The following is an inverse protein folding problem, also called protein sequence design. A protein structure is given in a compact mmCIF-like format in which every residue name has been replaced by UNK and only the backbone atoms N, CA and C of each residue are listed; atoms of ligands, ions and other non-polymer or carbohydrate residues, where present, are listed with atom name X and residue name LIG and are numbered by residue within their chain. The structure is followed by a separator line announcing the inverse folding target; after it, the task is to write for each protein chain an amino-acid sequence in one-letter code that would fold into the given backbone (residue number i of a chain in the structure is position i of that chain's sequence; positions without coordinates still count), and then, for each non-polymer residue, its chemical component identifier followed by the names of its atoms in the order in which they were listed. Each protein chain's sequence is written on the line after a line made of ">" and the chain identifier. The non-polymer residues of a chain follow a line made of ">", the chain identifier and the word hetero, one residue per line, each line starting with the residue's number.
data_IF_717872693287
#
_entry.id   IF_717872693287
#
_cell.length_a   1.000
_cell.length_b   1.000
_cell.length_c   1.000
_cell.angle_alpha   90.00
_cell.angle_beta   90.00
_cell.angle_gamma   90.00
#
_symmetry.space_group_name_H-M   'P 1'
#
loop_
_entity.id
_entity.type
_entity.pdbx_description
1 polymer ?
#
# COMPACT_ATOMS: atom_id res chain seq x y z
N UNK A 1 27.46 23.75 -14.44
CA UNK A 1 26.24 22.66 -14.36
C UNK A 1 25.48 23.04 -13.48
N UNK A 2 25.02 23.96 -12.96
CA UNK A 2 24.78 24.42 -11.66
C UNK A 2 23.24 25.17 -11.55
N UNK A 3 23.45 26.20 -12.77
CA UNK A 3 22.25 26.91 -13.25
C UNK A 3 21.71 26.78 -13.82
N UNK A 4 21.45 25.41 -14.24
CA UNK A 4 20.04 24.69 -15.22
C UNK A 4 19.23 23.78 -13.77
N UNK A 5 19.98 23.02 -12.63
CA UNK A 5 19.25 22.43 -11.92
C UNK A 5 18.76 23.44 -10.47
N UNK A 6 19.09 24.73 -10.69
CA UNK A 6 18.35 25.41 -9.69
C UNK A 6 17.37 26.11 -10.22
N UNK A 7 16.71 26.29 -11.96
CA UNK A 7 15.98 26.56 -12.52
C UNK A 7 14.83 25.56 -12.48
N UNK A 8 15.10 24.09 -12.43
CA UNK A 8 13.86 23.00 -12.37
C UNK A 8 13.53 22.99 -11.39
N UNK A 9 14.26 23.54 -9.53
CA UNK A 9 13.75 23.08 -8.52
C UNK A 9 12.77 24.19 -8.49
N UNK A 10 12.71 25.35 -8.74
CA UNK A 10 12.03 26.64 -8.06
C UNK A 10 10.58 26.17 -8.82
N UNK A 11 10.48 25.92 -10.35
CA UNK A 11 9.45 25.42 -11.01
C UNK A 11 8.89 24.42 -10.19
N UNK A 12 9.37 23.21 -9.77
CA UNK A 12 8.49 22.71 -8.75
C UNK A 12 7.93 22.86 -7.90
N UNK A 13 8.73 23.53 -7.22
CA UNK A 13 7.94 24.24 -5.67
C UNK A 13 6.72 25.54 -5.53
N UNK A 14 7.10 26.30 -6.85
CA UNK A 14 5.48 26.93 -7.45
C UNK A 14 4.00 25.99 -7.76
N UNK A 15 4.46 24.87 -7.98
CA UNK A 15 2.90 23.88 -7.97
C UNK A 15 2.91 23.65 -6.96
N UNK A 16 3.11 23.12 -5.96
CA UNK A 16 2.69 22.65 -4.85
C UNK A 16 2.06 23.64 -3.98
N UNK A 17 2.41 25.11 -4.41
CA UNK A 17 1.94 26.22 -3.22
C UNK A 17 0.72 26.92 -4.08
N UNK A 18 0.35 26.01 -5.14
CA UNK A 18 -0.90 26.79 -5.38
C UNK A 18 -2.05 25.90 -5.04
N UNK A 19 -2.10 25.13 -4.64
CA UNK A 19 -3.08 23.78 -4.42
C UNK A 19 -3.68 23.98 -2.80
N UNK A 20 -2.69 25.08 -2.43
CA UNK A 20 -2.98 24.96 -0.68
C UNK A 20 -3.39 26.52 -0.71
N UNK A 21 -3.54 27.44 -1.65
CA UNK A 21 -4.31 28.98 -1.67
C UNK A 21 -5.28 29.46 -1.84
N UNK A 22 -6.34 28.02 -2.43
CA UNK A 22 -7.75 28.68 -2.76
C UNK A 22 -8.76 28.70 -1.56
N UNK A 23 -8.59 28.50 -0.49
CA UNK A 23 -9.04 28.12 0.88
C UNK A 23 -9.51 29.52 1.78
N UNK A 24 -9.03 30.32 1.58
CA UNK A 24 -9.10 31.47 2.10
C UNK A 24 -9.58 33.16 2.14
N UNK A 25 -10.23 33.53 1.07
CA UNK A 25 -10.88 34.35 0.33
C UNK A 25 -12.62 33.96 0.03
N UNK A 26 -13.31 34.30 1.11
CA UNK A 26 -14.80 34.58 0.77
C UNK A 26 -15.34 35.13 2.24
N UNK A 27 -14.17 36.11 3.08
CA UNK A 27 -15.34 37.32 3.79
C UNK A 27 -15.07 38.52 3.23
N UNK A 28 -16.37 38.87 2.46
CA UNK A 28 -16.73 40.17 2.15
C UNK A 28 -18.22 40.35 2.62
N UNK A 29 -18.31 41.06 3.79
CA UNK A 29 -19.60 41.63 4.81
C UNK A 29 -19.88 42.56 2.97
N UNK A 30 -21.52 42.72 2.38
CA UNK A 30 -22.01 43.79 1.87
C UNK A 30 -22.88 44.26 2.77
N UNK A 31 -22.85 45.55 3.34
CA UNK A 31 -23.69 46.20 3.75
C UNK A 31 -24.30 46.58 2.48
N UNK A 32 -25.75 46.86 2.78
CA UNK A 32 -26.59 47.88 1.56
C UNK A 32 -27.69 48.37 2.82
N UNK A 33 -27.67 49.79 2.79
CA UNK A 33 -28.72 50.36 3.76
C UNK A 33 -29.62 51.00 2.40
N UNK A 34 -31.15 50.72 3.31
CA UNK A 34 -32.00 51.43 2.64
C UNK A 34 -32.78 51.97 1.58
N UNK A 35 -34.12 51.80 1.46
CA UNK A 35 -35.19 53.16 1.88
C UNK A 35 -36.58 52.25 1.02
N UNK A 36 -37.95 52.32 1.83
CA UNK A 36 -39.18 52.40 1.06
C UNK A 36 -40.01 51.54 1.69
N UNK A 37 -40.63 52.06 2.60
CA UNK A 37 -42.15 51.40 3.13
C UNK A 37 -43.21 51.81 2.14
N UNK A 38 -44.00 50.59 2.28
CA UNK A 38 -45.10 50.92 2.18
C UNK A 38 -46.08 49.53 0.82
N UNK A 39 -46.87 49.05 2.10
CA UNK A 39 -47.72 48.15 1.19
C UNK A 39 -47.05 46.19 2.31
N UNK A 40 -47.59 46.56 3.60
CA UNK A 40 -46.88 45.51 4.46
C UNK A 40 -47.69 44.34 4.86
N UNK A 41 -48.66 43.82 4.76
CA UNK A 41 -49.19 42.53 4.91
C UNK A 41 -48.98 41.58 4.21
N UNK A 42 -49.24 41.47 2.70
CA UNK A 42 -49.45 40.00 2.46
C UNK A 42 -47.91 40.01 1.50
N UNK A 43 -46.92 41.04 1.59
CA UNK A 43 -45.76 40.93 1.11
C UNK A 43 -44.43 40.06 2.03
N UNK A 44 -45.02 40.44 3.19
CA UNK A 44 -44.07 39.80 4.32
C UNK A 44 -44.37 38.26 4.75
N UNK A 45 -45.19 38.14 4.15
CA UNK A 45 -45.56 36.55 4.29
C UNK A 45 -45.14 35.15 3.61
N UNK A 46 -45.25 36.07 2.26
CA UNK A 46 -44.49 35.58 1.05
C UNK A 46 -42.98 36.04 0.92
N UNK A 47 -42.46 36.57 0.89
CA UNK A 47 -41.00 36.84 1.67
C UNK A 47 -40.32 36.37 2.72
N UNK A 48 -41.17 36.32 3.85
CA UNK A 48 -40.59 35.07 4.48
C UNK A 48 -40.89 33.42 4.25
N UNK A 49 -42.30 33.16 3.76
CA UNK A 49 -42.04 31.83 2.66
C UNK A 49 -40.81 31.41 1.59
N UNK A 50 -40.57 32.82 0.75
CA UNK A 50 -40.29 32.12 -0.26
C UNK A 50 -38.46 32.71 0.12
N UNK A 51 -37.64 33.21 1.43
CA UNK A 51 -36.91 33.05 2.02
C UNK A 51 -36.71 31.61 2.57
N UNK A 52 -37.76 31.31 3.12
CA UNK A 52 -38.01 30.19 3.86
C UNK A 52 -37.39 28.82 2.62
N UNK A 53 -37.83 29.22 1.66
CA UNK A 53 -37.85 28.35 0.10
C UNK A 53 -36.48 28.62 -0.05
N UNK A 54 -35.84 29.49 0.10
CA UNK A 54 -34.43 29.75 -0.73
C UNK A 54 -33.59 29.43 0.49
N UNK A 55 -33.92 29.28 1.42
CA UNK A 55 -33.03 28.97 2.58
C UNK A 55 -32.68 27.76 2.56
N UNK A 56 -34.22 26.82 2.20
CA UNK A 56 -33.53 25.47 1.68
C UNK A 56 -32.58 25.19 0.83
N UNK A 57 -30.98 25.12 1.25
CA UNK A 57 -29.71 24.85 0.63
C UNK A 57 -30.13 23.26 0.28
N UNK A 58 -30.16 23.09 -0.72
CA UNK A 58 -30.70 21.61 -1.87
C UNK A 58 -29.55 21.21 -1.14
N UNK A 59 -29.88 19.74 -0.41
CA UNK A 59 -28.92 19.14 -0.16
C UNK A 59 -28.06 18.02 -0.36
N UNK A 60 -27.31 18.42 -1.90
CA UNK A 60 -27.03 17.12 -3.08
C UNK A 60 -26.07 16.04 -1.90
N UNK A 61 -26.21 14.90 -2.22
CA UNK A 61 -25.40 14.23 -1.48
C UNK A 61 -23.99 13.95 -1.76
N UNK A 62 -24.13 13.78 -3.38
CA UNK A 62 -22.60 13.93 -4.13
C UNK A 62 -21.43 15.03 -4.02
N UNK A 63 -21.52 16.09 -3.44
CA UNK A 63 -20.84 16.73 -2.99
C UNK A 63 -19.40 16.65 -1.43
N UNK A 64 -20.77 16.02 -0.83
CA UNK A 64 -19.85 15.45 0.61
C UNK A 64 -19.05 14.39 0.50
N UNK A 65 -19.79 13.60 -0.44
CA UNK A 65 -19.26 12.34 -0.83
C UNK A 65 -17.66 12.45 -1.18
N UNK A 66 -17.65 12.93 -2.40
CA UNK A 66 -16.33 13.29 -2.70
C UNK A 66 -15.31 13.80 -2.21
N UNK A 67 -15.62 15.05 -1.26
CA UNK A 67 -14.88 15.54 -0.22
C UNK A 67 -14.47 14.43 0.82
N UNK A 68 -15.79 13.30 1.40
CA UNK A 68 -14.70 12.51 2.15
C UNK A 68 -13.87 11.26 1.79
N UNK A 69 -14.07 11.02 0.25
CA UNK A 69 -13.36 10.33 -0.59
C UNK A 69 -12.09 10.96 -0.69
N UNK A 70 -11.71 11.93 -0.62
CA UNK A 70 -10.16 12.62 -1.26
C UNK A 70 -9.84 13.00 0.18
N UNK A 71 -10.50 13.17 1.13
CA UNK A 71 -10.41 13.55 2.48
C UNK A 71 -10.69 13.33 3.46
N UNK A 72 -10.54 12.40 4.31
CA UNK A 72 -11.52 12.01 5.37
C UNK A 72 -11.95 12.70 6.26
N UNK A 73 -13.19 12.82 6.89
CA UNK A 73 -13.94 13.67 7.82
C UNK A 73 -14.42 15.24 7.01
N UNK A 74 -14.04 15.63 5.84
CA UNK A 74 -14.20 16.77 5.02
C UNK A 74 -15.30 17.16 4.81
N UNK A 75 -16.34 16.23 3.92
CA UNK A 75 -17.58 15.06 4.28
C UNK A 75 -18.72 16.20 4.89
N UNK A 76 -17.82 15.32 6.31
CA UNK A 76 -19.05 15.73 7.90
C UNK A 76 -18.62 16.91 7.95
N UNK A 77 -17.49 17.05 7.95
CA UNK A 77 -17.23 19.05 8.20
C UNK A 77 -18.51 20.19 7.19
N UNK A 78 -18.71 19.69 5.90
CA UNK A 78 -19.11 20.30 4.73
C UNK A 78 -20.81 20.44 5.33
N UNK A 79 -21.17 19.00 5.96
CA UNK A 79 -22.61 18.44 6.22
C UNK A 79 -22.70 19.40 8.04
N UNK A 80 -22.05 20.08 8.71
CA UNK A 80 -21.90 20.37 9.54
C UNK A 80 -21.74 19.03 11.08
N UNK A 81 -21.48 18.08 10.79
CA UNK A 81 -21.84 16.84 11.51
C UNK A 81 -21.07 16.96 12.83
N UNK A 82 -21.43 16.65 13.97
CA UNK A 82 -20.81 16.56 14.88
C UNK A 82 -19.28 16.56 14.90
N UNK A 83 -18.44 17.52 15.54
CA UNK A 83 -17.26 17.59 15.36
C UNK A 83 -16.62 16.46 15.84
N UNK A 84 -17.30 15.29 16.33
CA UNK A 84 -15.96 14.21 17.12
C UNK A 84 -16.05 13.22 15.84
N UNK A 85 -16.86 13.08 14.66
CA UNK A 85 -17.01 11.78 13.50
C UNK A 85 -15.74 12.86 12.62
N UNK A 86 -15.72 14.08 12.16
CA UNK A 86 -14.59 14.41 11.72
C UNK A 86 -13.60 14.27 12.33
N UNK A 87 -12.95 14.73 13.57
CA UNK A 87 -11.72 14.17 14.66
C UNK A 87 -11.81 13.09 14.03
N UNK A 88 -12.54 12.02 14.03
CA UNK A 88 -12.57 10.34 14.02
C UNK A 88 -11.74 10.15 12.75
N UNK A 89 -12.40 10.37 11.86
CA UNK A 89 -11.93 10.21 10.68
C UNK A 89 -10.15 10.75 10.22
N UNK A 90 -10.83 12.45 10.14
CA UNK A 90 -8.74 12.75 10.03
C UNK A 90 -7.88 12.17 10.82
N UNK A 91 -8.25 11.80 12.35
CA UNK A 91 -7.50 11.17 13.50
C UNK A 91 -7.12 10.03 12.95
N UNK A 92 -7.80 8.83 12.37
CA UNK A 92 -7.57 7.97 11.70
C UNK A 92 -6.54 7.64 10.76
N UNK A 93 -6.57 9.00 9.26
CA UNK A 93 -6.18 9.56 8.21
C UNK A 93 -4.45 9.62 8.65
N UNK A 94 -4.65 10.82 9.90
CA UNK A 94 -3.46 11.29 10.52
C UNK A 94 -1.76 9.75 11.19
N UNK A 95 -3.22 9.39 11.73
CA UNK A 95 -2.17 8.12 12.72
C UNK A 95 -1.85 6.93 11.94
N UNK A 96 -2.56 6.60 10.61
CA UNK A 96 -2.23 5.38 9.63
C UNK A 96 -1.09 5.92 8.54
N UNK A 97 -1.52 7.53 8.66
CA UNK A 97 0.03 7.80 7.48
C UNK A 97 0.84 7.54 8.37
N UNK A 98 1.07 8.11 9.72
CA UNK A 98 2.59 7.95 10.40
C UNK A 98 2.83 6.45 10.79
N UNK A 99 1.52 5.41 11.14
CA UNK A 99 2.19 4.13 11.42
C UNK A 99 2.43 3.65 9.82
N UNK A 100 2.39 3.96 8.87
CA UNK A 100 2.85 3.12 7.46
C UNK A 100 3.90 3.61 7.02
N UNK A 101 3.89 4.93 7.38
CA UNK A 101 5.66 5.71 7.55
C UNK A 101 6.93 4.96 8.13
N UNK A 102 6.54 4.99 9.45
CA UNK A 102 7.32 4.28 10.52
C UNK A 102 7.55 2.54 9.78
N UNK A 103 6.76 2.01 9.63
CA UNK A 103 6.42 0.83 9.53
C UNK A 103 7.39 0.18 8.22
N UNK A 104 7.19 1.42 7.27
CA UNK A 104 7.78 1.32 5.30
C UNK A 104 9.24 1.60 5.72
N UNK A 105 9.70 2.32 6.88
CA UNK A 105 11.04 2.78 7.19
C UNK A 105 11.35 1.50 7.45
N UNK A 106 11.39 1.26 8.56
CA UNK A 106 11.74 0.08 9.43
C UNK A 106 12.21 -1.21 8.92
N UNK A 107 11.10 -1.48 7.56
CA UNK A 107 11.27 -2.58 6.56
C UNK A 107 12.45 -2.47 5.94
N UNK A 108 12.49 -0.95 5.16
CA UNK A 108 13.48 -0.90 4.74
C UNK A 108 14.96 -1.11 5.44
N UNK A 109 15.14 -0.66 6.44
CA UNK A 109 16.27 -0.69 7.51
C UNK A 109 16.75 -2.50 7.92
N UNK A 110 15.51 -2.85 8.17
CA UNK A 110 15.46 -4.53 8.31
C UNK A 110 16.02 -4.99 6.87
N UNK A 111 15.66 -4.57 5.67
CA UNK A 111 15.96 -4.95 4.46
C UNK A 111 17.51 -4.73 4.46
N UNK A 112 17.78 -3.37 4.50
CA UNK A 112 19.11 -3.39 4.25
C UNK A 112 20.21 -4.44 4.83
N UNK A 113 19.80 -4.59 6.15
CA UNK A 113 20.94 -5.42 7.61
C UNK A 113 20.97 -6.66 6.89
N UNK A 114 19.57 -7.94 6.43
CA UNK A 114 19.33 -8.76 5.73
C UNK A 114 20.60 -8.81 4.85
N UNK A 115 19.96 -7.93 3.47
CA UNK A 115 21.41 -8.06 2.38
C UNK A 115 22.58 -7.61 3.01
N UNK A 116 22.87 -6.68 3.41
CA UNK A 116 24.13 -6.76 4.20
C UNK A 116 24.82 -8.20 4.56
N UNK A 117 23.94 -8.49 5.20
CA UNK A 117 24.29 -9.66 6.19
C UNK A 117 24.86 -10.81 4.71
N UNK A 118 24.03 -11.13 4.39
CA UNK A 118 24.00 -12.31 2.78
C UNK A 118 25.41 -11.68 1.90
N UNK A 119 25.35 -10.76 1.87
CA UNK A 119 26.52 -9.82 0.88
C UNK A 119 27.95 -10.17 2.13
N UNK A 120 28.10 -10.15 2.80
CA UNK A 120 29.31 -10.70 4.11
C UNK A 120 29.37 -12.18 4.38
N UNK A 121 28.12 -13.21 4.25
CA UNK A 121 28.25 -14.90 4.57
C UNK A 121 27.73 -15.47 3.28
N UNK A 122 27.53 -14.91 2.31
CA UNK A 122 27.27 -15.64 0.77
C UNK A 122 27.59 -15.76 -0.22
N UNK A 123 28.79 -15.97 -0.73
CA UNK A 123 29.47 -15.77 -1.96
C UNK A 123 29.00 -17.03 -2.81
N UNK A 124 29.10 -16.53 -4.33
CA UNK A 124 29.45 -17.50 -5.24
C UNK A 124 30.54 -18.82 -5.57
N UNK A 125 31.66 -18.14 -4.79
CA UNK A 125 32.36 -19.08 -5.17
C UNK A 125 32.15 -20.34 -4.02
N UNK A 126 31.61 -20.04 -3.16
CA UNK A 126 31.29 -20.89 -1.57
C UNK A 126 30.47 -21.75 -2.72
N UNK A 127 29.25 -21.51 -3.27
CA UNK A 127 28.29 -22.07 -4.08
C UNK A 127 28.93 -23.07 -4.78
N UNK A 128 29.56 -22.64 -5.73
CA UNK A 128 30.13 -23.14 -6.53
C UNK A 128 31.27 -24.17 -6.13
N UNK A 129 32.18 -24.29 -5.20
CA UNK A 129 33.22 -24.80 -4.79
C UNK A 129 32.78 -25.75 -4.05
N UNK A 130 31.69 -25.58 -2.97
CA UNK A 130 30.93 -26.77 -2.68
C UNK A 130 30.04 -27.88 -2.97
N UNK A 131 29.77 -27.46 -4.31
CA UNK A 131 29.15 -28.25 -5.67
C UNK A 131 30.46 -29.45 -5.94
N UNK A 132 31.33 -29.02 -5.94
CA UNK A 132 32.70 -29.98 -6.15
C UNK A 132 33.74 -30.58 -5.03
N UNK A 133 33.82 -30.19 -3.99
CA UNK A 133 34.55 -30.44 -3.48
C UNK A 133 34.06 -30.53 -1.84
N UNK A 134 32.69 -30.64 -2.01
CA UNK A 134 32.10 -31.40 -0.70
C UNK A 134 32.62 -33.02 -0.42
N UNK A 135 33.33 -32.99 0.44
CA UNK A 135 33.66 -34.26 0.82
C UNK A 135 32.72 -35.42 1.88
N UNK A 136 31.37 -34.66 2.06
CA UNK A 136 30.37 -35.31 2.52
C UNK A 136 29.45 -35.96 1.13
N UNK A 137 29.55 -37.29 1.42
CA UNK A 137 28.84 -38.56 0.64
C UNK A 137 27.01 -38.37 0.47
N UNK A 138 26.49 -37.75 1.65
CA UNK A 138 25.17 -37.48 2.04
C UNK A 138 24.83 -35.85 0.80
N UNK A 139 26.06 -35.16 0.82
CA UNK A 139 25.43 -33.53 0.27
C UNK A 139 25.26 -34.21 -1.04
N UNK A 140 26.46 -34.52 -1.59
CA UNK A 140 26.11 -35.23 -3.01
C UNK A 140 25.28 -35.95 -3.48
N UNK A 141 24.38 -36.33 -2.58
CA UNK A 141 23.13 -37.15 -2.76
C UNK A 141 22.05 -36.71 -3.09
N UNK A 142 21.72 -35.53 -2.24
CA UNK A 142 20.88 -34.43 -2.24
C UNK A 142 20.55 -33.62 -3.92
N UNK A 143 19.69 -33.70 -4.24
CA UNK A 143 19.53 -33.27 -5.82
C UNK A 143 19.92 -31.76 -6.09
N UNK A 144 19.02 -30.94 -4.55
CA UNK A 144 19.00 -29.65 -4.77
C UNK A 144 20.88 -29.38 -4.34
N UNK A 145 21.41 -29.87 -3.84
CA UNK A 145 23.02 -29.49 -3.02
C UNK A 145 24.22 -30.41 -4.63
N UNK A 146 23.63 -31.27 -4.87
CA UNK A 146 24.92 -32.09 -6.14
C UNK A 146 24.48 -31.25 -7.68
N UNK A 147 23.95 -29.83 -7.78
CA UNK A 147 23.48 -29.24 -9.16
C UNK A 147 23.39 -27.85 -8.82
N UNK A 148 24.38 -27.35 -9.59
CA UNK A 148 23.97 -25.63 -9.69
C UNK A 148 22.94 -25.71 -10.66
N UNK A 149 22.81 -26.25 -11.91
CA UNK A 149 21.69 -26.06 -11.71
C UNK A 149 20.01 -26.30 -11.66
N UNK A 150 18.50 -25.33 -11.53
CA UNK A 150 17.78 -26.18 -11.04
C UNK A 150 16.35 -24.89 -11.69
N UNK A 151 15.47 -25.32 -10.46
CA UNK A 151 14.45 -24.39 -11.25
C UNK A 151 14.62 -22.96 -11.13
N UNK A 152 15.42 -22.43 -10.30
CA UNK A 152 16.09 -20.99 -10.41
C UNK A 152 17.49 -20.83 -10.99
N UNK A 153 17.41 -19.70 -11.21
CA UNK A 153 18.86 -19.29 -12.09
C UNK A 153 19.30 -17.90 -11.09
N UNK A 154 20.41 -17.61 -11.04
CA UNK A 154 21.10 -16.35 -10.73
C UNK A 154 21.74 -15.56 -11.71
N UNK A 155 21.44 -14.59 -12.11
CA UNK A 155 22.04 -13.48 -12.94
C UNK A 155 23.72 -13.55 -12.87
N UNK A 156 24.34 -13.48 -13.74
CA UNK A 156 26.18 -13.55 -13.18
C UNK A 156 26.27 -12.15 -14.26
N UNK A 157 27.48 -11.57 -14.31
CA UNK A 157 28.18 -10.55 -14.70
C UNK A 157 29.61 -11.35 -14.70
N UNK A 158 29.98 -10.64 -16.31
CA UNK A 158 31.31 -11.46 -16.58
C UNK A 158 32.26 -10.33 -17.18
N UNK A 159 33.21 -10.45 -16.45
CA UNK A 159 34.26 -9.25 -16.39
C UNK A 159 34.82 -9.28 -17.97
N UNK A 160 35.13 -7.89 -18.14
CA UNK A 160 34.68 -7.44 -19.89
C UNK A 160 35.64 -7.67 -20.50
N UNK A 161 37.05 -8.30 -19.93
CA UNK A 161 38.12 -8.92 -21.00
C UNK A 161 37.72 -10.11 -21.14
N UNK A 162 36.71 -11.01 -20.40
CA UNK A 162 36.10 -12.53 -20.62
C UNK A 162 35.18 -12.38 -21.64
N UNK A 163 34.31 -11.28 -21.43
CA UNK A 163 33.26 -11.14 -22.21
C UNK A 163 33.56 -10.80 -23.82
N UNK A 164 34.95 -10.08 -24.08
CA UNK A 164 35.45 -9.75 -24.79
C UNK A 164 35.99 -11.29 -25.41
N UNK A 165 36.82 -11.71 -25.17
CA UNK A 165 37.21 -13.23 -25.53
C UNK A 165 36.32 -14.39 -26.42
N UNK A 166 34.71 -14.21 -25.42
CA UNK A 166 33.67 -15.73 -25.82
C UNK A 166 32.52 -14.47 -26.25
N UNK A 167 33.09 -13.34 -26.66
CA UNK A 167 31.52 -12.40 -27.37
C UNK A 167 30.77 -12.80 -26.68
N UNK A 168 30.40 -12.50 -25.53
CA UNK A 168 29.16 -12.67 -24.75
C UNK A 168 29.05 -11.08 -23.92
N UNK A 169 27.57 -10.68 -24.67
CA UNK A 169 26.65 -9.27 -24.04
C UNK A 169 25.83 -9.50 -23.41
N UNK A 170 25.89 -9.23 -22.58
CA UNK A 170 25.19 -9.10 -21.06
C UNK A 170 25.42 -9.85 -20.10
N UNK A 171 24.26 -10.35 -19.30
CA UNK A 171 24.36 -11.30 -18.23
C UNK A 171 24.11 -12.45 -18.86
N UNK A 172 24.48 -13.64 -18.00
CA UNK A 172 24.14 -14.99 -18.10
C UNK A 172 23.86 -15.29 -17.08
N UNK A 173 23.30 -17.21 -17.11
CA UNK A 173 22.55 -17.77 -15.95
C UNK A 173 23.36 -18.16 -15.26
N UNK A 174 23.24 -18.56 -14.19
CA UNK A 174 24.18 -19.54 -12.94
C UNK A 174 24.05 -21.16 -13.62
N UNK A 175 23.35 -21.31 -14.21
CA UNK A 175 23.08 -22.85 -14.75
C UNK A 175 24.02 -23.08 -15.62
N UNK A 176 24.89 -22.12 -16.36
CA UNK A 176 26.24 -21.90 -16.82
C UNK A 176 27.47 -22.56 -16.51
N UNK A 177 27.35 -22.56 -14.99
CA UNK A 177 28.38 -22.86 -14.74
C UNK A 177 28.63 -24.32 -13.67
N UNK A 178 27.64 -25.03 -13.98
CA UNK A 178 27.43 -26.49 -14.41
C UNK A 178 28.62 -27.28 -14.82
N UNK A 179 29.35 -26.58 -16.08
CA UNK A 179 29.66 -26.66 -16.62
C UNK A 179 31.37 -26.51 -15.65
N UNK A 180 32.59 -27.32 -15.83
CA UNK A 180 33.22 -27.77 -14.36
C UNK A 180 34.92 -26.73 -14.95
N UNK A 181 35.10 -26.25 -16.24
CA UNK A 181 35.43 -25.55 -17.32
C UNK A 181 35.57 -23.62 -16.32
N UNK A 182 34.25 -23.56 -16.11
CA UNK A 182 33.81 -22.50 -15.51
C UNK A 182 34.32 -22.07 -13.88
N UNK A 183 34.51 -23.12 -13.25
CA UNK A 183 35.21 -22.88 -12.09
C UNK A 183 36.80 -21.84 -12.17
N UNK A 184 37.52 -22.47 -12.76
CA UNK A 184 38.54 -21.37 -12.77
C UNK A 184 38.18 -19.81 -12.75
N UNK A 185 37.37 -19.34 -13.55
CA UNK A 185 36.74 -17.77 -13.80
C UNK A 185 35.77 -17.79 -12.63
N UNK A 186 35.23 -18.35 -11.97
CA UNK A 186 34.29 -17.76 -10.57
C UNK A 186 35.02 -17.45 -9.44
N UNK A 187 36.36 -18.94 -9.34
CA UNK A 187 37.82 -18.51 -8.37
C UNK A 187 38.54 -17.18 -8.94
N UNK A 188 38.85 -17.23 -10.12
CA UNK A 188 39.75 -15.58 -9.77
C UNK A 188 38.85 -14.35 -10.62
N UNK A 189 37.75 -14.20 -9.70
CA UNK A 189 36.74 -13.53 -10.04
C UNK A 189 36.35 -12.80 -11.60
N UNK A 190 36.54 -13.52 -12.80
CA UNK A 190 36.05 -12.63 -13.86
C UNK A 190 34.52 -13.28 -13.53
N UNK A 191 33.94 -14.05 -12.81
CA UNK A 191 32.66 -14.22 -13.23
C UNK A 191 31.97 -13.68 -11.58
N UNK A 192 31.17 -12.69 -11.37
CA UNK A 192 30.17 -12.27 -10.18
C UNK A 192 28.76 -12.59 -10.22
N UNK A 193 28.10 -12.20 -9.43
CA UNK A 193 26.63 -12.77 -8.97
C UNK A 193 26.23 -11.00 -8.87
N UNK A 194 25.00 -11.07 -10.12
CA UNK A 194 24.31 -9.51 -9.66
C UNK A 194 23.23 -9.87 -8.62
N UNK A 195 23.54 -8.58 -7.69
CA UNK A 195 22.85 -8.69 -6.22
C UNK A 195 21.85 -7.76 -6.40
N UNK A 196 21.06 -8.55 -7.13
CA UNK A 196 19.11 -8.04 -7.10
C UNK A 196 18.12 -8.50 -5.73
N UNK A 197 17.13 -7.99 -6.57
CA UNK A 197 16.25 -8.30 -5.54
C UNK A 197 15.72 -10.10 -5.86
N UNK A 198 15.99 -10.26 -6.65
CA UNK A 198 15.77 -12.33 -7.28
C UNK A 198 17.06 -12.72 -6.45
N UNK A 199 18.16 -12.40 -6.45
CA UNK A 199 19.25 -12.71 -5.58
C UNK A 199 18.75 -12.89 -4.29
N UNK A 200 18.90 -12.20 -3.39
CA UNK A 200 18.71 -12.28 -2.46
C UNK A 200 17.05 -13.13 -2.03
N UNK A 201 16.23 -12.92 -3.05
CA UNK A 201 14.87 -13.62 -3.09
C UNK A 201 15.53 -15.01 -2.73
N UNK A 202 16.11 -15.52 -3.85
CA UNK A 202 16.57 -16.78 -4.36
C UNK A 202 17.19 -17.64 -3.19
N UNK A 203 18.74 -16.44 -2.78
CA UNK A 203 19.29 -17.56 -1.46
C UNK A 203 18.93 -18.06 -0.17
N UNK A 204 17.12 -17.09 0.00
CA UNK A 204 16.65 -17.14 1.24
C UNK A 204 15.80 -18.74 1.20
N UNK A 205 15.35 -18.63 -0.03
CA UNK A 205 14.00 -19.67 -0.78
C UNK A 205 13.94 -20.88 -1.14
N UNK A 206 15.04 -21.04 -1.79
CA UNK A 206 15.72 -22.13 -2.56
C UNK A 206 16.44 -22.89 -1.72
N UNK A 207 16.64 -24.51 -1.36
CA UNK A 207 18.03 -25.22 -1.40
C UNK A 207 19.29 -25.78 -1.99
N UNK A 208 18.59 -24.77 -3.10
CA UNK A 208 19.87 -24.95 -4.50
C UNK A 208 20.64 -23.96 -3.90
N UNK A 209 20.68 -22.88 -4.01
CA UNK A 209 21.64 -21.95 -3.05
C UNK A 209 21.85 -22.16 -1.77
N UNK A 210 21.94 -23.11 -1.23
CA UNK A 210 22.74 -23.46 0.34
C UNK A 210 23.69 -23.47 0.26
N UNK A 211 24.61 -24.18 -0.51
CA UNK A 211 25.92 -23.97 -0.88
C UNK A 211 26.66 -22.84 -0.72
N UNK A 212 25.98 -21.62 -0.87
CA UNK A 212 27.26 -20.23 -1.06
C UNK A 212 26.99 -19.73 0.59
N UNK A 213 26.16 -20.63 1.21
CA UNK A 213 26.61 -20.15 2.64
C UNK A 213 27.90 -20.43 2.98
N UNK A 214 28.33 -19.50 3.79
CA UNK A 214 30.06 -19.94 4.00
C UNK A 214 30.12 -20.68 6.07
N UNK A 215 29.11 -21.08 6.11
CA UNK A 215 28.80 -22.31 7.09
C UNK A 215 28.40 -23.87 6.26
N UNK A 216 27.72 -23.54 5.43
CA UNK A 216 27.23 -24.45 4.51
C UNK A 216 28.41 -25.91 4.17
N UNK A 217 29.27 -25.81 4.16
CA UNK A 217 30.28 -27.17 4.41
C UNK A 217 30.24 -28.07 5.80
N UNK A 218 30.36 -27.33 6.70
CA UNK A 218 30.22 -27.68 7.90
C UNK A 218 29.29 -27.68 9.17
N UNK A 219 28.05 -27.37 8.67
CA UNK A 219 27.04 -26.86 9.16
C UNK A 219 25.73 -26.99 9.18
N UNK A 220 25.88 -27.73 7.88
CA UNK A 220 24.26 -28.44 6.95
C UNK A 220 23.80 -29.31 7.89
N UNK A 221 22.50 -29.01 8.07
CA UNK A 221 21.26 -30.36 8.26
C UNK A 221 20.14 -29.89 7.52
N UNK A 222 19.48 -31.48 7.70
CA UNK A 222 17.77 -31.54 7.05
C UNK A 222 17.28 -31.24 7.96
N UNK A 223 16.26 -30.84 7.75
CA UNK A 223 14.65 -30.30 8.38
C UNK A 223 13.79 -31.06 7.56
N UNK A 224 12.98 -32.15 8.46
CA UNK A 224 11.44 -32.31 8.21
C UNK A 224 10.42 -31.64 8.13
N UNK A 225 10.30 -30.99 7.10
CA UNK A 225 8.57 -30.07 7.20
C UNK A 225 7.79 -30.72 6.33
N UNK A 226 6.45 -31.27 7.48
CA UNK A 226 5.23 -31.39 7.56
C UNK A 226 4.37 -30.15 5.93
N UNK A 227 4.40 -30.73 4.96
CA UNK A 227 3.40 -30.26 4.12
C UNK A 227 2.02 -30.76 3.88
N UNK A 228 1.60 -30.87 4.86
CA UNK A 228 -0.03 -32.05 5.03
C UNK A 228 -0.05 -33.24 4.21
N UNK A 229 0.23 -33.27 2.67
CA UNK A 229 0.00 -34.48 2.13
C UNK A 229 1.52 -35.38 1.67
N UNK A 230 2.71 -35.01 2.25
CA UNK A 230 4.23 -34.85 2.29
C UNK A 230 4.70 -34.15 3.57
N UNK A 231 5.82 -35.01 3.67
CA UNK A 231 7.02 -34.35 4.22
C UNK A 231 7.69 -34.09 2.76
N UNK A 232 8.51 -32.48 3.15
CA UNK A 232 9.64 -32.19 2.90
C UNK A 232 10.87 -32.00 3.22
N UNK A 233 12.08 -32.15 2.24
CA UNK A 233 13.20 -32.24 3.40
C UNK A 233 13.47 -30.62 2.60
N UNK A 234 14.01 -30.02 4.11
CA UNK A 234 14.40 -29.12 3.75
C UNK A 234 16.05 -28.65 4.11
N UNK A 235 16.97 -28.17 3.22
CA UNK A 235 18.55 -27.98 3.66
C UNK A 235 18.59 -26.62 4.46
N UNK A 236 19.20 -26.44 5.22
CA UNK A 236 19.55 -25.48 6.27
C UNK A 236 20.65 -25.02 6.63
N UNK A 237 21.06 -24.07 7.18
CA UNK A 237 22.34 -23.64 7.42
C UNK A 237 22.21 -22.49 8.56
N UNK A 238 22.95 -23.19 10.16
CA UNK A 238 22.69 -21.70 11.09
C UNK A 238 22.59 -19.75 10.15
N UNK A 239 23.68 -19.90 9.40
CA UNK A 239 23.25 -18.43 8.30
C UNK A 239 22.73 -17.89 7.66
N UNK A 240 22.14 -19.24 6.88
CA UNK A 240 20.85 -19.22 6.08
C UNK A 240 19.62 -18.95 7.07
N UNK A 241 19.45 -19.64 8.13
CA UNK A 241 18.30 -19.26 9.33
C UNK A 241 18.22 -17.67 9.91
N UNK A 242 19.33 -17.98 10.00
CA UNK A 242 19.51 -16.40 10.71
C UNK A 242 19.01 -15.10 9.40
N UNK A 243 19.31 -15.69 8.04
CA UNK A 243 18.78 -14.43 7.31
C UNK A 243 17.71 -14.54 6.88
N UNK A 244 17.02 -15.55 7.23
CA UNK A 244 15.65 -16.13 6.89
C UNK A 244 14.44 -15.44 7.76
N UNK A 245 15.30 -15.61 9.19
CA UNK A 245 14.52 -14.68 10.71
C UNK A 245 14.80 -13.59 9.87
N UNK A 246 15.99 -12.64 9.67
CA UNK A 246 15.75 -11.44 9.66
C UNK A 246 15.08 -10.70 8.58
N UNK A 247 14.91 -11.67 7.19
CA UNK A 247 13.91 -11.46 6.19
C UNK A 247 12.46 -11.54 6.97
N UNK A 248 12.24 -12.33 7.74
CA UNK A 248 10.75 -12.81 7.62
C UNK A 248 10.57 -11.50 8.60
N UNK A 249 11.36 -10.70 9.78
CA UNK A 249 10.91 -9.88 10.44
C UNK A 249 10.84 -8.48 9.48
N UNK A 250 11.71 -8.17 8.45
CA UNK A 250 11.61 -7.08 7.74
C UNK A 250 10.04 -7.52 6.53
N UNK A 251 9.81 -8.41 6.70
CA UNK A 251 8.67 -8.67 6.00
C UNK A 251 7.47 -8.90 6.88
N UNK A 252 7.18 -8.61 8.12
CA UNK A 252 6.52 -8.34 9.36
C UNK A 252 5.97 -7.18 9.29
N UNK A 253 7.35 -5.98 9.41
CA UNK A 253 6.79 -4.80 8.94
C UNK A 253 6.29 -4.09 7.76
N UNK A 254 6.94 -4.47 6.78
CA UNK A 254 6.26 -4.65 5.57
C UNK A 254 4.58 -4.47 5.57
N UNK A 255 4.69 -6.11 6.00
CA UNK A 255 3.13 -6.43 6.06
C UNK A 255 2.26 -5.20 7.11
N UNK A 256 2.90 -4.78 8.59
CA UNK A 256 2.00 -3.52 9.29
C UNK A 256 1.77 -2.26 8.26
N UNK A 257 3.21 -1.96 7.69
CA UNK A 257 2.90 -0.80 6.37
C UNK A 257 1.23 -1.12 5.36
N UNK A 258 1.60 -1.97 5.02
CA UNK A 258 0.29 -2.79 4.12
C UNK A 258 -1.09 -2.54 4.81
N UNK A 259 -1.04 -3.16 6.20
CA UNK A 259 -2.53 -3.14 6.76
C UNK A 259 -2.56 -1.29 7.23
N UNK A 260 -2.22 -0.31 7.30
CA UNK A 260 -1.93 0.97 7.81
C UNK A 260 -2.31 1.53 6.26
N UNK A 261 -1.88 1.25 5.36
CA UNK A 261 -2.82 1.78 3.94
C UNK A 261 -4.11 1.12 3.85
N UNK A 262 -4.58 0.12 4.41
CA UNK A 262 -5.74 -0.60 3.95
C UNK A 262 -6.91 0.31 4.89
N UNK A 263 -6.07 0.27 6.39
CA UNK A 263 -6.73 1.04 7.23
C UNK A 263 -7.19 2.60 6.82
N UNK A 264 -6.38 3.20 5.76
CA UNK A 264 -6.82 4.81 5.13
C UNK A 264 -7.65 4.12 4.16
N UNK A 265 -7.37 3.56 3.24
CA UNK A 265 -8.39 2.95 2.07
C UNK A 265 -9.97 3.01 2.98
N UNK A 266 -9.81 2.11 4.38
CA UNK A 266 -11.52 1.63 4.57
C UNK A 266 -11.88 3.16 5.35
N UNK A 267 -11.42 3.74 5.85
CA UNK A 267 -11.31 5.22 6.30
C UNK A 267 -11.85 5.97 5.51
N UNK A 268 -11.34 6.14 3.84
CA UNK A 268 -11.81 6.74 3.18
C UNK A 268 -13.25 6.53 2.24
N UNK A 269 -13.44 5.41 2.38
CA UNK A 269 -14.90 4.78 1.69
C UNK A 269 -15.91 5.07 2.93
N UNK A 270 -15.60 4.67 4.40
CA UNK A 270 -16.80 4.59 5.62
C UNK A 270 -16.74 6.51 5.62
N UNK A 271 -15.85 7.25 5.51
CA UNK A 271 -16.25 8.08 5.55
C UNK A 271 -16.93 8.91 4.43
N UNK A 272 -16.75 8.97 3.23
CA UNK A 272 -17.87 9.12 2.31
C UNK A 272 -18.54 8.87 2.17
N UNK A 273 -19.40 7.61 2.88
CA UNK A 273 -20.50 6.66 3.13
C UNK A 273 -21.05 7.29 4.18
N UNK A 274 -20.73 7.41 5.22
CA UNK A 274 -21.39 7.95 6.63
C UNK A 274 -21.47 10.01 6.27
N UNK A 275 -20.19 10.13 5.75
CA UNK A 275 -21.17 11.75 5.17
C UNK A 275 -22.58 11.72 4.03
N UNK A 276 -22.67 10.96 3.48
CA UNK A 276 -23.64 10.56 2.71
C UNK A 276 -25.09 10.74 3.69
N UNK A 277 -25.00 9.80 4.39
CA UNK A 277 -26.26 8.76 5.41
C UNK A 277 -26.60 10.16 5.94
N UNK A 278 -25.23 11.22 6.83
CA UNK A 278 -25.68 12.09 7.67
C UNK A 278 -26.05 13.18 6.88
N UNK A 279 -25.76 13.52 5.44
CA UNK A 279 -26.32 14.13 4.49
C UNK A 279 -28.09 14.05 4.83
N UNK A 280 -28.53 12.56 4.33
CA UNK A 280 -30.22 12.08 4.37
C UNK A 280 -30.44 12.61 5.08
N UNK A 281 -29.93 11.56 6.30
CA UNK A 281 -30.54 12.13 7.63
C UNK A 281 -31.35 13.45 8.17
N UNK A 282 -30.37 14.91 8.07
CA UNK A 282 -30.61 15.71 8.30
C UNK A 282 -31.33 16.67 7.14
N UNK A 283 -31.41 16.10 6.03
CA UNK A 283 -32.26 16.27 5.29
C UNK A 283 -33.59 16.13 5.33
N UNK A 284 -34.08 14.79 5.74
CA UNK A 284 -35.10 13.87 6.51
C UNK A 284 -35.21 14.42 7.38
N UNK A 285 -34.80 14.84 8.23
CA UNK A 285 -35.37 15.61 9.79
C UNK A 285 -36.22 17.18 9.81
N UNK A 286 -35.35 17.71 8.45
CA UNK A 286 -35.69 19.37 8.17
C UNK A 286 -37.18 19.07 7.77
N UNK A 287 -36.96 17.83 7.20
CA UNK A 287 -38.35 17.77 6.53
C UNK A 287 -39.63 17.57 7.20
N UNK A 288 -39.50 16.45 8.09
CA UNK A 288 -40.35 16.22 9.17
C UNK A 288 -40.48 17.41 10.00
N UNK A 289 -39.94 18.46 10.82
CA UNK A 289 -39.90 19.48 11.29
C UNK A 289 -40.66 21.08 10.23
N UNK A 290 -40.13 20.57 8.90
CA UNK A 290 -40.91 21.85 7.93
C UNK A 290 -42.65 21.62 7.61
N UNK A 291 -42.71 19.93 7.49
CA UNK A 291 -43.94 19.55 7.31
C UNK A 291 -45.14 19.51 8.46
N UNK A 292 -44.53 19.56 9.63
CA UNK A 292 -45.39 19.86 11.00
C UNK A 292 -46.67 18.97 11.01
N UNK A 293 -46.53 17.97 9.89
CA UNK A 293 -47.38 16.49 9.80
C UNK A 293 -47.14 15.44 9.99
N UNK A 294 -48.04 14.49 11.02
CA UNK A 294 -47.34 12.99 11.28
C UNK A 294 -47.47 12.14 10.14
N UNK A 295 -46.78 12.16 9.12
CA UNK A 295 -47.00 11.50 7.92
C UNK A 295 -45.46 10.44 7.81
N UNK A 296 -45.70 9.12 8.54
CA UNK A 296 -44.43 8.40 8.50
C UNK A 296 -45.02 7.89 6.70
N UNK A 297 -43.96 8.09 5.71
CA UNK A 297 -43.53 7.62 4.81
C UNK A 297 -42.75 6.52 4.63
N UNK A 298 -42.91 5.24 4.81
CA UNK A 298 -41.85 4.61 5.01
C UNK A 298 -41.76 3.25 3.03
N UNK A 299 -40.99 2.59 2.74
CA UNK A 299 -40.89 1.95 1.77
C UNK A 299 -41.18 0.79 2.49
N UNK A 300 -41.85 0.07 1.99
CA UNK A 300 -42.38 -1.75 1.82
C UNK A 300 -41.45 -2.74 1.31
N UNK A 301 -41.08 -3.30 1.54
CA UNK A 301 -40.06 -4.34 1.12
C UNK A 301 -40.70 -5.35 0.46
N UNK A 302 -40.93 -5.94 -0.46
CA UNK A 302 -41.04 -7.00 -1.35
C UNK A 302 -39.66 -7.84 -1.88
N UNK A 303 -39.63 -8.97 -1.40
CA UNK A 303 -38.55 -10.10 -1.60
C UNK A 303 -38.78 -10.72 -3.21
N UNK A 304 -40.08 -10.39 -3.89
CA UNK A 304 -40.40 -10.84 -5.44
C UNK A 304 -39.89 -9.47 -5.89
N UNK A 305 -39.95 -8.14 -5.83
CA UNK A 305 -39.12 -7.57 -7.01
C UNK A 305 -37.55 -7.79 -6.42
N UNK A 306 -36.69 -7.63 -7.85
CA UNK A 306 -35.09 -7.98 -7.80
C UNK A 306 -34.80 -6.50 -6.95
N UNK A 307 -34.99 -5.62 -6.72
CA UNK A 307 -34.53 -3.87 -6.40
C UNK A 307 -34.73 -3.96 -4.90
N UNK A 308 -35.64 -5.06 -4.37
CA UNK A 308 -36.28 -5.05 -3.20
C UNK A 308 -37.91 -3.93 -2.62
N UNK A 309 -37.75 -2.92 -3.47
CA UNK A 309 -38.87 -2.19 -3.09
C UNK A 309 -40.45 -2.55 -3.56
N UNK A 310 -40.91 -3.09 -3.05
CA UNK A 310 -42.09 -3.48 -3.15
C UNK A 310 -43.48 -2.32 -2.81
N UNK A 311 -43.04 -1.03 -2.83
CA UNK A 311 -44.22 0.14 -2.64
C UNK A 311 -43.86 1.32 -1.49
N UNK A 312 -44.71 2.11 -1.79
CA UNK A 312 -44.39 3.52 -0.68
C UNK A 312 -46.00 3.48 0.12
N UNK A 313 -45.55 3.04 1.31
CA UNK A 313 -46.86 2.87 2.53
C UNK A 313 -46.51 4.59 3.39
N UNK A 314 -47.75 4.86 3.26
CA UNK A 314 -47.85 6.25 3.54
C UNK A 314 -48.65 6.28 5.07
N UNK A 315 -48.48 6.79 6.07
CA UNK A 315 -49.99 6.87 7.64
C UNK A 315 -49.95 7.89 7.86
N UNK A 316 -51.13 8.62 8.01
CA UNK A 316 -51.65 9.60 7.69
C UNK A 316 -51.95 9.61 9.45
N UNK A 317 -51.94 10.73 10.64
CA UNK A 317 -52.25 10.64 12.10
C UNK A 317 -53.15 11.55 12.11
N UNK A 318 -54.35 11.71 12.19
CA UNK A 318 -55.20 12.68 12.41
C UNK A 318 -54.82 12.87 13.57
#
# INVERSE_FOLDING_TARGET
>A
MDLIKQKIMGKLMSKYYLIFNILLLSHANLIAQDTTNLVEGNLLESKESLMKIENQKNIYPGKPLIMSLILPGSGQLYNQSPVWKTALFFGTELTSLLAWRNFKNKAEDYRKEYQSFADSYWTLEDWVLNRWESNDPEWASIPALGSLTGTHDLRLVISENLANELNIFGNISSDSLENSEWINWVINGDVEVVRDRHFYENIGKYDQFVGGWQDAKEEWYKEEKNVGDSTEIIIKTPLKQSYIDDRYVANQMLNYAKYSITVLMFNHVISGIESVWYSQKKASEKLKEASNFPTNINLVFNPQNPLGIGGVRMAWSF
#
